data_IF_953983302558
#
_entry.id   IF_953983302558
#
_cell.length_a   1.000
_cell.length_b   1.000
_cell.length_c   1.000
_cell.angle_alpha   90.00
_cell.angle_beta   90.00
_cell.angle_gamma   90.00
#
_symmetry.space_group_name_H-M   'P 1'
#
loop_
_entity.id
_entity.type
_entity.pdbx_description
1 polymer ?
#
# COMPACT_ATOMS: atom_id res chain seq x y z
N UNK A 1 -10.61 19.30 -33.82
CA UNK A 1 -10.60 18.19 -32.94
C UNK A 1 -9.37 18.14 -32.22
N UNK A 2 -10.30 18.05 -30.65
CA UNK A 2 -8.94 18.00 -30.12
C UNK A 2 -8.80 16.63 -29.07
N UNK A 3 -8.18 15.74 -29.43
CA UNK A 3 -7.77 14.42 -28.98
C UNK A 3 -6.81 14.28 -27.83
N UNK A 4 -7.25 13.83 -26.91
CA UNK A 4 -6.26 13.64 -25.47
C UNK A 4 -5.99 12.16 -25.32
N UNK A 5 -4.62 11.76 -25.11
CA UNK A 5 -4.28 10.69 -24.61
C UNK A 5 -4.11 10.56 -23.54
N UNK A 6 -4.25 9.54 -22.45
CA UNK A 6 -3.85 8.97 -21.36
C UNK A 6 -2.76 9.59 -20.82
N UNK A 7 -2.39 10.06 -19.81
CA UNK A 7 -0.99 10.80 -19.19
C UNK A 7 -0.74 9.81 -18.38
N UNK A 8 0.00 8.66 -18.58
CA UNK A 8 0.24 7.73 -17.79
C UNK A 8 2.35 7.80 -17.65
N UNK A 9 2.73 7.50 -16.68
CA UNK A 9 3.80 7.34 -16.28
C UNK A 9 4.87 6.34 -17.46
N UNK A 10 5.44 7.12 -18.58
CA UNK A 10 6.12 5.72 -19.35
C UNK A 10 6.74 4.82 -18.82
N UNK A 11 5.56 3.61 -19.52
CA UNK A 11 6.52 2.20 -19.03
C UNK A 11 6.34 1.19 -19.82
N UNK A 12 7.85 1.23 -20.97
CA UNK A 12 7.85 -0.04 -22.10
C UNK A 12 6.85 -1.33 -21.94
N UNK A 13 6.49 -1.50 -23.37
CA UNK A 13 5.54 -2.66 -23.41
C UNK A 13 4.27 -2.36 -23.10
N UNK A 14 3.89 -1.64 -22.42
CA UNK A 14 2.15 -1.30 -21.66
C UNK A 14 1.41 -0.55 -22.88
N UNK A 15 0.13 -1.51 -23.18
CA UNK A 15 -0.92 -0.96 -23.83
C UNK A 15 -1.76 0.29 -23.15
N UNK A 16 -1.65 1.65 -24.09
CA UNK A 16 -2.19 2.83 -23.91
C UNK A 16 -3.95 2.45 -23.64
N UNK A 17 -4.19 3.49 -23.19
CA UNK A 17 -5.99 3.31 -22.93
C UNK A 17 -6.62 3.88 -24.17
N UNK A 18 -7.97 4.17 -24.38
CA UNK A 18 -8.38 4.39 -25.41
C UNK A 18 -8.11 6.47 -25.86
N UNK A 19 -7.96 7.15 -27.12
CA UNK A 19 -8.06 8.19 -27.04
C UNK A 19 -9.21 8.69 -26.70
N UNK A 20 -9.00 9.92 -26.19
CA UNK A 20 -10.73 11.01 -25.87
C UNK A 20 -10.44 12.02 -26.59
N UNK A 21 -11.66 11.88 -27.65
CA UNK A 21 -11.95 12.99 -27.96
C UNK A 21 -13.23 14.30 -28.01
N UNK A 22 -12.25 15.24 -27.54
CA UNK A 22 -13.45 16.45 -26.73
C UNK A 22 -14.56 16.43 -27.42
N UNK A 23 -14.84 16.42 -29.36
CA UNK A 23 -16.35 16.46 -29.75
C UNK A 23 -17.52 15.98 -29.55
N UNK A 24 -17.35 14.64 -28.40
CA UNK A 24 -18.49 13.39 -28.45
C UNK A 24 -19.10 14.19 -27.03
N UNK A 25 -18.73 15.68 -26.37
CA UNK A 25 -19.31 15.60 -25.22
C UNK A 25 -18.45 16.00 -24.06
N UNK A 26 -18.75 16.63 -23.20
CA UNK A 26 -17.62 16.88 -22.10
C UNK A 26 -17.03 15.47 -21.30
N UNK A 27 -17.92 14.63 -20.86
CA UNK A 27 -17.83 13.01 -20.44
C UNK A 27 -17.49 12.57 -21.23
N UNK A 28 -16.55 11.34 -21.50
CA UNK A 28 -16.52 9.63 -22.08
C UNK A 28 -17.62 9.23 -22.12
N UNK A 29 -18.52 8.28 -22.93
CA UNK A 29 -19.51 7.48 -22.73
C UNK A 29 -18.91 5.92 -21.61
N UNK A 30 -19.82 5.53 -21.04
CA UNK A 30 -19.34 4.51 -20.36
C UNK A 30 -18.80 3.33 -20.24
N UNK A 31 -18.40 3.34 -22.09
CA UNK A 31 -18.16 2.12 -22.63
C UNK A 31 -16.76 2.29 -23.25
N UNK A 32 -16.01 3.59 -22.43
CA UNK A 32 -14.56 4.39 -22.84
C UNK A 32 -13.93 3.23 -21.93
N UNK A 33 -13.00 2.69 -22.76
CA UNK A 33 -11.47 2.19 -21.95
C UNK A 33 -10.46 3.01 -21.62
N UNK A 34 -10.70 2.96 -20.60
CA UNK A 34 -9.71 3.75 -18.90
C UNK A 34 -8.25 3.50 -18.74
N UNK A 35 -8.34 1.58 -19.01
CA UNK A 35 -6.90 0.33 -19.03
C UNK A 35 -7.47 -0.24 -19.68
N UNK A 36 -6.44 -0.69 -20.13
CA UNK A 36 -5.66 -2.18 -20.48
C UNK A 36 -4.80 -3.28 -20.12
N UNK A 37 -4.55 -4.06 -20.38
CA UNK A 37 -3.83 -5.83 -19.51
C UNK A 37 -2.89 -4.86 -20.42
N UNK A 38 -1.75 -5.86 -19.86
CA UNK A 38 -0.33 -6.00 -21.14
C UNK A 38 -0.36 -6.40 -22.13
N UNK A 39 -1.46 -7.45 -22.76
CA UNK A 39 -1.64 -8.25 -23.80
C UNK A 39 -2.82 -6.97 -24.59
N UNK A 40 -2.68 -5.77 -24.50
CA UNK A 40 -3.80 -5.03 -24.73
C UNK A 40 -5.23 -4.96 -24.77
N UNK A 41 -5.84 -6.15 -23.80
CA UNK A 41 -7.23 -6.08 -23.89
C UNK A 41 -7.49 -5.38 -22.55
N UNK A 42 -9.09 -4.53 -22.84
CA UNK A 42 -9.75 -3.56 -22.03
C UNK A 42 -9.52 -4.14 -20.48
N UNK A 43 -9.21 -3.60 -19.78
CA UNK A 43 -9.38 -3.90 -18.11
C UNK A 43 -10.31 -3.04 -17.46
N UNK A 44 -10.55 -2.00 -17.70
CA UNK A 44 -11.70 -0.90 -16.99
C UNK A 44 -12.18 -0.14 -18.15
N UNK A 45 -13.42 -0.18 -18.07
CA UNK A 45 -14.29 0.76 -18.94
C UNK A 45 -14.36 2.58 -17.71
N UNK A 46 -15.05 3.54 -18.34
CA UNK A 46 -15.31 5.08 -17.58
C UNK A 46 -16.39 4.51 -16.91
N UNK A 47 -17.46 3.62 -17.51
CA UNK A 47 -18.75 3.43 -16.82
C UNK A 47 -18.50 2.39 -15.03
N UNK A 48 -17.46 2.18 -14.87
CA UNK A 48 -17.25 1.30 -13.76
C UNK A 48 -16.88 1.98 -12.68
N UNK A 49 -17.69 2.01 -11.46
CA UNK A 49 -17.41 1.84 -9.72
C UNK A 49 -15.90 1.46 -9.95
N UNK A 50 -15.14 0.93 -10.46
CA UNK A 50 -13.32 0.86 -10.12
C UNK A 50 -12.92 1.21 -11.58
N UNK A 51 -11.44 1.29 -11.20
CA UNK A 51 -10.64 1.27 -12.20
C UNK A 51 -9.73 0.46 -12.35
N UNK A 52 -8.90 -0.24 -12.86
CA UNK A 52 -8.14 -1.40 -12.31
C UNK A 52 -6.75 -0.80 -13.34
N UNK A 53 -5.52 -0.02 -12.41
CA UNK A 53 -4.41 0.92 -13.28
C UNK A 53 -3.19 -0.15 -12.64
N UNK A 54 -3.42 -1.60 -12.10
CA UNK A 54 -2.65 -2.34 -11.87
C UNK A 54 -1.20 -2.57 -13.06
N UNK A 55 -1.55 -2.54 -14.38
CA UNK A 55 -0.86 -3.14 -15.32
C UNK A 55 0.20 -1.70 -15.51
N UNK A 56 -0.44 -0.41 -15.15
CA UNK A 56 0.52 0.54 -15.33
C UNK A 56 1.53 0.99 -13.92
N UNK A 57 1.08 0.33 -12.83
CA UNK A 57 2.49 0.44 -11.80
C UNK A 57 3.80 -0.01 -12.51
N UNK A 58 4.70 0.54 -11.21
CA UNK A 58 6.10 0.48 -11.46
C UNK A 58 6.58 -0.43 -10.06
N UNK A 59 5.67 -0.99 -9.02
CA UNK A 59 6.39 -1.77 -8.27
C UNK A 59 5.13 -2.86 -7.66
N UNK A 60 4.56 -3.46 -8.70
CA UNK A 60 3.22 -3.85 -8.71
C UNK A 60 2.63 -4.40 -7.67
N UNK A 61 2.61 -2.64 -7.32
CA UNK A 61 1.39 -2.50 -6.30
C UNK A 61 0.37 -2.33 -6.91
N UNK A 62 -1.24 -3.26 -6.62
CA UNK A 62 -2.07 -3.21 -7.55
C UNK A 62 -2.67 -1.34 -7.44
N UNK A 63 -3.29 -1.13 -8.58
CA UNK A 63 -3.39 0.63 -8.64
C UNK A 63 -4.80 0.72 -9.25
N UNK A 64 -5.96 0.06 -7.95
CA UNK A 64 -7.36 -0.17 -8.29
C UNK A 64 -8.00 1.56 -7.72
N UNK A 65 -8.91 2.05 -8.60
CA UNK A 65 -9.27 3.79 -7.92
C UNK A 65 -11.07 3.35 -8.18
N UNK A 66 -11.37 3.00 -6.87
CA UNK A 66 -12.74 2.68 -6.42
C UNK A 66 -13.82 4.39 -6.07
N UNK A 67 -14.57 4.09 -6.33
CA UNK A 67 -15.40 5.09 -6.56
C UNK A 67 -16.66 4.91 -5.67
N UNK A 68 -16.64 3.81 -5.58
CA UNK A 68 -17.49 3.48 -4.05
C UNK A 68 -17.87 3.88 -2.70
N UNK A 69 -17.64 5.58 -2.51
CA UNK A 69 -17.19 6.66 -1.34
C UNK A 69 -17.72 5.98 -0.02
N UNK A 70 -19.07 5.57 -0.47
CA UNK A 70 -19.34 4.77 1.37
C UNK A 70 -19.21 3.40 1.69
N UNK A 71 -18.48 2.67 0.91
CA UNK A 71 -18.11 1.29 1.56
C UNK A 71 -16.89 1.40 2.47
N UNK A 72 -16.44 1.43 3.12
CA UNK A 72 -15.16 1.09 4.60
C UNK A 72 -13.69 0.98 3.12
N UNK A 73 -12.79 2.17 3.51
CA UNK A 73 -12.41 2.16 4.46
C UNK A 73 -12.70 3.88 4.93
N UNK A 74 -13.59 4.36 4.43
CA UNK A 74 -13.76 6.13 4.73
C UNK A 74 -15.06 6.04 5.09
N UNK A 75 -15.72 5.04 5.63
CA UNK A 75 -16.86 5.29 6.36
C UNK A 75 -16.72 4.86 8.11
N UNK A 76 -16.98 5.48 8.92
CA UNK A 76 -16.70 5.00 10.35
C UNK A 76 -17.48 3.46 10.48
N UNK A 77 -16.91 2.49 11.50
CA UNK A 77 -16.39 0.98 11.45
C UNK A 77 -18.06 0.78 11.55
N UNK A 78 -19.27 1.52 12.01
CA UNK A 78 -20.51 1.01 12.64
C UNK A 78 -21.99 1.59 12.31
N UNK A 79 -21.48 1.95 10.32
CA UNK A 79 -22.57 2.48 9.73
C UNK A 79 -23.34 1.03 9.11
N UNK A 80 -24.87 1.09 9.60
CA UNK A 80 -25.93 0.10 9.67
C UNK A 80 -26.15 -0.29 7.57
N UNK A 81 -25.82 -2.06 7.56
CA UNK A 81 -26.41 -2.24 6.23
C UNK A 81 -26.69 -1.28 5.07
N UNK A 82 -28.40 -0.61 5.60
CA UNK A 82 -28.94 0.34 4.42
C UNK A 82 -28.00 1.26 4.30
N UNK A 83 -27.25 1.71 4.29
CA UNK A 83 -26.41 3.18 4.76
C UNK A 83 -25.72 2.22 3.30
N UNK A 84 -25.18 1.20 3.05
CA UNK A 84 -24.45 0.86 1.70
C UNK A 84 -24.63 0.54 0.59
N UNK A 85 -26.25 0.97 0.25
CA UNK A 85 -26.88 1.02 -0.84
C UNK A 85 -26.49 2.31 -2.00
N UNK A 86 -26.83 2.13 -3.11
CA UNK A 86 -27.13 3.34 -3.89
C UNK A 86 -27.71 3.58 -3.82
N UNK A 87 -27.66 5.04 -4.06
CA UNK A 87 -28.87 5.87 -4.40
C UNK A 87 -28.59 6.77 -5.12
N UNK A 88 -29.71 7.74 -6.16
CA UNK A 88 -29.68 8.73 -6.60
C UNK A 88 -28.35 9.60 -6.73
N UNK A 89 -28.50 10.21 -5.54
CA UNK A 89 -27.51 11.11 -4.99
C UNK A 89 -25.65 10.22 -5.44
N UNK A 90 -25.91 8.82 -4.67
CA UNK A 90 -24.57 8.25 -4.84
C UNK A 90 -23.70 8.10 -6.46
N UNK A 91 -25.20 8.17 -7.00
CA UNK A 91 -24.98 7.58 -8.32
C UNK A 91 -23.98 8.97 -9.21
N UNK A 92 -24.56 9.94 -8.64
CA UNK A 92 -24.58 11.26 -9.49
C UNK A 92 -22.92 11.90 -9.07
N UNK A 93 -22.85 11.28 -7.64
CA UNK A 93 -21.54 12.10 -7.27
C UNK A 93 -20.80 10.90 -7.67
N UNK A 94 -20.68 9.51 -8.04
CA UNK A 94 -20.16 8.99 -8.80
C UNK A 94 -19.25 9.31 -9.45
N UNK A 95 -20.75 9.97 -11.01
CA UNK A 95 -20.05 10.44 -11.84
C UNK A 95 -19.54 11.69 -12.12
N UNK A 96 -19.54 12.37 -11.03
CA UNK A 96 -18.25 13.66 -10.32
C UNK A 96 -17.31 12.69 -10.23
N UNK A 97 -16.92 12.10 -9.54
CA UNK A 97 -15.63 11.19 -9.29
C UNK A 97 -14.92 10.89 -10.35
N UNK A 98 -15.68 10.04 -11.00
CA UNK A 98 -15.32 9.40 -12.72
C UNK A 98 -14.47 10.31 -13.19
N UNK A 99 -15.33 11.26 -13.48
CA UNK A 99 -15.23 12.67 -13.98
C UNK A 99 -13.79 13.38 -13.99
N UNK A 100 -13.93 13.65 -12.62
CA UNK A 100 -12.82 14.25 -12.07
C UNK A 100 -11.48 13.38 -12.13
N UNK A 101 -11.65 12.19 -11.66
CA UNK A 101 -10.74 10.88 -11.99
C UNK A 101 -9.90 11.29 -13.46
N UNK A 102 -10.66 11.39 -14.51
CA UNK A 102 -10.72 11.61 -15.69
C UNK A 102 -9.88 12.97 -16.07
N UNK A 103 -10.40 13.29 -15.89
CA UNK A 103 -9.27 14.98 -16.04
C UNK A 103 -8.24 14.85 -15.44
N UNK A 104 -7.96 14.23 -14.45
CA UNK A 104 -6.47 14.18 -13.97
C UNK A 104 -5.85 13.21 -14.62
N UNK A 105 -6.32 12.12 -15.84
CA UNK A 105 -5.79 11.22 -16.13
C UNK A 105 -5.52 11.76 -18.05
N UNK A 106 -6.35 12.34 -18.30
CA UNK A 106 -6.34 12.90 -19.74
C UNK A 106 -6.32 14.32 -19.98
N UNK A 107 -6.74 14.98 -18.95
CA UNK A 107 -6.69 16.68 -19.25
C UNK A 107 -5.72 17.38 -18.93
N UNK A 108 -4.64 16.98 -18.32
CA UNK A 108 -3.59 17.10 -17.53
C UNK A 108 -2.29 17.30 -19.04
N UNK A 109 -1.16 17.77 -18.76
CA UNK A 109 0.11 17.88 -19.21
C UNK A 109 0.79 16.74 -18.85
N UNK A 110 1.23 16.91 -17.93
CA UNK A 110 1.93 16.30 -16.98
C UNK A 110 1.26 14.47 -16.91
N UNK A 111 2.15 13.80 -16.82
CA UNK A 111 1.73 12.61 -16.01
C UNK A 111 1.72 12.31 -14.25
N UNK A 112 0.81 11.68 -13.68
CA UNK A 112 0.76 11.69 -11.88
C UNK A 112 0.90 10.20 -12.05
N UNK A 113 2.00 9.71 -11.13
CA UNK A 113 1.95 8.50 -10.59
C UNK A 113 1.25 7.68 -10.08
N UNK A 114 1.36 6.51 -9.87
CA UNK A 114 -0.58 5.30 -9.22
C UNK A 114 -0.34 6.07 -8.16
N UNK A 115 0.30 6.41 -7.04
CA UNK A 115 0.48 6.83 -6.11
C UNK A 115 -0.42 7.95 -5.17
N UNK A 116 -0.25 9.28 -6.35
CA UNK A 116 -0.25 10.49 -6.65
C UNK A 116 -1.86 10.07 -6.80
N UNK A 117 -2.02 9.61 -7.87
CA UNK A 117 -3.79 9.37 -8.38
C UNK A 117 -4.49 8.36 -7.49
N UNK A 118 -3.93 7.43 -6.85
CA UNK A 118 -4.64 6.93 -5.27
C UNK A 118 -4.97 8.14 -4.37
N UNK A 119 -4.29 8.94 -4.10
CA UNK A 119 -4.26 10.11 -2.95
C UNK A 119 -5.16 11.10 -3.35
N UNK A 120 -5.38 11.17 -4.69
CA UNK A 120 -6.49 12.17 -5.14
C UNK A 120 -7.55 11.53 -5.36
N UNK A 121 -8.04 10.37 -5.48
CA UNK A 121 -9.23 9.43 -5.96
C UNK A 121 -9.64 9.07 -4.44
N UNK A 122 -8.40 9.19 -3.11
CA UNK A 122 -9.12 9.01 -1.91
C UNK A 122 -9.67 10.42 -1.43
N UNK A 123 -8.84 11.48 -1.55
CA UNK A 123 -9.37 12.96 -1.32
C UNK A 123 -10.53 13.27 -2.28
N UNK A 124 -11.12 12.69 -3.20
CA UNK A 124 -12.30 13.03 -3.89
C UNK A 124 -13.54 12.51 -3.36
N UNK A 125 -13.29 11.19 -3.07
CA UNK A 125 -14.35 9.97 -2.71
C UNK A 125 -14.45 11.02 -0.68
N UNK A 126 -13.41 11.28 -0.60
CA UNK A 126 -13.69 12.04 0.98
C UNK A 126 -14.90 13.04 0.87
N UNK A 127 -14.64 14.00 -0.32
CA UNK A 127 -15.41 15.23 -0.22
C UNK A 127 -16.77 14.86 -0.86
N UNK A 128 -16.67 13.77 -1.61
CA UNK A 128 -18.11 12.77 -1.89
C UNK A 128 -18.72 13.00 -0.91
N UNK A 129 -18.53 11.98 0.14
CA UNK A 129 -19.09 11.86 1.59
C UNK A 129 -19.51 13.24 2.40
N UNK A 130 -18.78 14.18 2.45
CA UNK A 130 -19.19 15.91 2.67
C UNK A 130 -20.35 15.89 1.97
N UNK A 131 -20.08 15.66 0.20
CA UNK A 131 -21.31 16.56 0.00
C UNK A 131 -22.21 15.91 0.08
N UNK A 132 -22.48 14.70 -0.07
CA UNK A 132 -23.37 13.72 0.42
C UNK A 132 -24.42 14.23 1.59
N UNK A 133 -23.38 14.33 2.97
CA UNK A 133 -24.11 15.09 4.30
C UNK A 133 -24.72 16.31 3.92
N UNK A 134 -24.01 16.95 2.73
CA UNK A 134 -25.06 18.57 2.82
C UNK A 134 -25.70 18.53 1.68
N UNK A 135 -26.39 17.78 1.23
CA UNK A 135 -27.15 17.34 -0.53
C UNK A 135 -26.59 18.19 -1.53
N UNK A 136 -25.45 18.25 -1.52
CA UNK A 136 -24.62 19.13 -2.42
C UNK A 136 -23.98 18.14 -3.34
N UNK A 137 -23.24 18.63 -4.66
CA UNK A 137 -22.80 18.07 -5.75
C UNK A 137 -21.28 18.18 -5.25
N UNK A 138 -20.18 17.61 -5.73
CA UNK A 138 -18.86 18.28 -5.82
C UNK A 138 -18.66 19.07 -6.74
N UNK A 139 -18.93 19.67 -7.59
CA UNK A 139 -18.97 21.02 -7.87
C UNK A 139 -19.61 21.88 -7.38
N UNK A 140 -20.63 21.93 -6.47
CA UNK A 140 -20.62 22.90 -5.34
C UNK A 140 -20.19 23.35 -4.03
N UNK A 141 -19.75 21.73 -3.64
CA UNK A 141 -18.62 21.43 -2.91
C UNK A 141 -17.34 22.62 -2.98
N UNK A 142 -16.64 21.94 -4.32
CA UNK A 142 -15.33 22.59 -4.51
C UNK A 142 -15.68 24.17 -5.12
N UNK A 143 -16.45 24.50 -5.75
CA UNK A 143 -17.04 26.19 -5.59
C UNK A 143 -16.84 26.86 -4.48
N UNK A 144 -17.37 26.67 -3.80
CA UNK A 144 -17.79 26.94 -1.86
C UNK A 144 -16.18 27.10 -1.29
N UNK A 145 -15.80 28.72 -0.85
CA UNK A 145 -14.43 28.60 -0.33
C UNK A 145 -14.89 28.80 1.06
N UNK A 146 -15.74 29.10 1.70
CA UNK A 146 -16.09 28.79 2.83
C UNK A 146 -16.68 27.18 3.23
N UNK A 147 -17.00 26.55 2.68
CA UNK A 147 -17.15 24.95 3.51
C UNK A 147 -15.61 24.52 2.70
N UNK A 148 -14.97 24.68 1.52
CA UNK A 148 -13.58 24.16 1.70
C UNK A 148 -12.24 24.50 2.93
N UNK A 149 -12.86 25.89 2.95
CA UNK A 149 -11.98 26.08 4.38
C UNK A 149 -12.53 25.55 6.01
N UNK A 150 -13.46 25.18 5.64
CA UNK A 150 -14.28 24.49 6.89
C UNK A 150 -13.69 23.03 6.74
N UNK A 151 -13.74 22.41 6.22
CA UNK A 151 -13.15 21.18 5.66
C UNK A 151 -11.63 20.73 6.00
N UNK A 152 -11.12 21.83 5.63
CA UNK A 152 -9.50 21.59 5.53
C UNK A 152 -9.65 22.37 7.43
N UNK A 153 -9.95 22.78 8.13
CA UNK A 153 -9.71 23.33 9.61
C UNK A 153 -10.29 22.32 10.48
N UNK A 154 -11.58 20.97 9.72
CA UNK A 154 -11.65 20.38 10.34
C UNK A 154 -10.92 19.03 10.43
N UNK A 155 -10.34 18.70 9.24
CA UNK A 155 -9.59 17.81 8.90
C UNK A 155 -8.21 18.44 8.67
N UNK A 156 -6.91 18.48 9.16
CA UNK A 156 -6.18 19.88 8.95
C UNK A 156 -4.38 18.70 7.83
N UNK A 157 -4.66 17.29 8.52
CA UNK A 157 -4.12 16.60 7.58
C UNK A 157 -4.80 16.34 5.82
N UNK A 158 -6.03 16.39 5.99
CA UNK A 158 -6.23 16.36 4.53
C UNK A 158 -5.92 17.73 3.66
N UNK A 159 -6.07 18.63 4.42
CA UNK A 159 -5.70 20.23 3.40
C UNK A 159 -3.75 19.81 3.05
N UNK A 160 -3.17 18.56 3.04
CA UNK A 160 -1.42 18.72 2.21
C UNK A 160 -2.05 18.25 1.21
N UNK A 161 -3.13 17.29 0.78
CA UNK A 161 -3.43 16.60 -0.18
C UNK A 161 -5.00 17.29 -0.97
N UNK A 162 -5.46 18.37 0.01
CA UNK A 162 -6.60 19.24 -1.22
C UNK A 162 -6.30 20.35 -1.54
N UNK A 163 -4.97 21.00 -1.07
CA UNK A 163 -4.46 22.24 -1.84
C UNK A 163 -4.26 21.84 -2.90
N UNK A 164 -3.01 20.97 -2.92
CA UNK A 164 -2.61 20.55 -4.52
C UNK A 164 -3.52 20.22 -5.56
N UNK A 165 -4.34 19.36 -5.21
CA UNK A 165 -5.30 18.61 -5.90
C UNK A 165 -6.61 19.96 -6.25
N UNK A 166 -7.11 20.98 -5.58
CA UNK A 166 -7.72 22.48 -5.95
C UNK A 166 -6.57 23.25 -7.01
N UNK A 167 -5.47 23.39 -6.85
CA UNK A 167 -4.85 24.18 -7.68
C UNK A 167 -4.44 23.72 -8.86
N UNK A 168 -4.41 22.23 -8.95
CA UNK A 168 -4.09 21.66 -10.16
C UNK A 168 -5.59 21.79 -10.80
N UNK A 169 -6.89 21.28 -10.37
CA UNK A 169 -8.06 21.88 -11.20
C UNK A 169 -7.94 23.02 -11.59
N UNK A 170 -7.85 23.88 -10.93
CA UNK A 170 -7.97 25.71 -11.18
C UNK A 170 -6.76 25.70 -11.96
N UNK A 171 -5.71 25.48 -12.27
CA UNK A 171 -4.90 25.40 -13.50
C UNK A 171 -5.32 24.88 -14.57
N UNK A 172 -6.11 24.28 -15.01
CA UNK A 172 -7.02 22.97 -15.72
C UNK A 172 -7.71 23.80 -16.46
N UNK A 173 -8.70 25.07 -15.34
CA UNK A 173 -9.48 25.97 -16.06
C UNK A 173 -10.72 25.60 -16.37
N UNK A 174 -11.91 26.16 -15.40
CA UNK A 174 -13.11 26.04 -15.68
C UNK A 174 -13.67 25.24 -17.08
N UNK A 175 -12.99 25.75 -18.01
CA UNK A 175 -13.15 24.85 -19.78
C UNK A 175 -13.10 23.22 -19.94
N UNK A 176 -12.09 23.10 -19.26
CA UNK A 176 -11.59 21.40 -18.92
C UNK A 176 -12.24 20.62 -17.58
N UNK A 177 -12.20 21.39 -16.73
CA UNK A 177 -13.12 20.58 -15.47
C UNK A 177 -14.80 20.80 -15.62
N UNK A 178 -15.22 21.87 -16.16
CA UNK A 178 -16.60 22.28 -16.28
C UNK A 178 -17.14 22.67 -15.20
N UNK A 179 -16.35 23.30 -14.47
CA UNK A 179 -16.86 24.16 -13.35
C UNK A 179 -16.21 24.54 -12.36
N UNK A 180 -16.46 25.67 -11.78
CA UNK A 180 -15.29 26.69 -11.26
C UNK A 180 -15.05 26.38 -9.87
N UNK A 181 -13.71 25.98 -9.56
CA UNK A 181 -12.90 25.74 -8.32
C UNK A 181 -12.68 26.90 -7.90
N UNK A 182 -12.88 27.02 -6.32
CA UNK A 182 -12.29 28.11 -5.19
C UNK A 182 -10.95 28.55 -5.32
N UNK A 183 -10.85 29.87 -5.37
CA UNK A 183 -9.97 31.08 -6.05
C UNK A 183 -8.82 30.70 -5.30
N UNK A 184 -7.53 31.59 -5.68
CA UNK A 184 -6.14 31.41 -4.93
C UNK A 184 -5.97 31.01 -3.76
N UNK A 185 -6.35 32.52 -3.39
CA UNK A 185 -6.80 32.43 -1.75
C UNK A 185 -7.02 31.75 -0.70
N UNK A 186 -8.23 31.33 -1.42
CA UNK A 186 -9.10 30.06 0.01
C UNK A 186 -8.15 29.10 -0.55
N UNK A 187 -7.19 28.47 -1.87
CA UNK A 187 -6.31 27.34 -1.56
C UNK A 187 -5.06 27.54 -1.03
N UNK A 188 -4.59 28.82 -1.04
CA UNK A 188 -3.25 28.99 -0.21
C UNK A 188 -3.65 29.22 1.56
N UNK A 189 -4.96 29.45 1.69
CA UNK A 189 -5.59 29.24 3.29
C UNK A 189 -5.56 27.93 3.64
N UNK A 190 -6.02 27.20 2.61
CA UNK A 190 -6.10 25.45 3.04
C UNK A 190 -4.45 25.12 3.08
N UNK A 191 -3.63 25.34 2.43
CA UNK A 191 -2.12 24.97 2.28
C UNK A 191 -1.67 25.59 3.84
N UNK A 192 -1.92 26.48 3.99
CA UNK A 192 -1.27 27.36 5.49
C UNK A 192 -1.72 26.11 6.60
N UNK A 193 -3.15 26.22 6.50
CA UNK A 193 -3.70 24.70 7.52
C UNK A 193 -2.92 23.95 7.64
N UNK A 194 -2.88 22.81 6.32
CA UNK A 194 -1.70 21.79 6.14
C UNK A 194 -0.53 21.87 6.66
N UNK A 195 0.13 22.86 6.42
CA UNK A 195 1.49 23.02 7.28
C UNK A 195 1.66 23.47 8.58
N UNK A 196 0.10 24.11 9.21
CA UNK A 196 0.61 24.03 10.31
C UNK A 196 0.32 22.55 11.55
N UNK A 197 -0.50 21.94 10.33
CA UNK A 197 -0.16 20.26 11.04
C UNK A 197 1.56 20.32 10.81
N UNK A 198 2.01 19.61 12.16
CA UNK A 198 3.80 19.30 12.32
C UNK A 198 3.71 18.39 11.13
N UNK A 199 4.85 18.33 10.72
CA UNK A 199 5.11 16.90 10.22
C UNK A 199 5.71 16.60 11.45
N UNK A 200 5.00 15.27 11.41
CA UNK A 200 5.37 14.08 12.71
C UNK A 200 6.68 13.26 12.19
N UNK A 201 7.78 14.56 12.08
CA UNK A 201 9.01 14.14 12.46
C UNK A 201 9.06 13.72 14.03
N UNK A 202 9.32 12.55 13.84
CA UNK A 202 10.01 11.61 15.07
C UNK A 202 10.62 12.54 15.21
N UNK A 203 10.71 12.93 16.52
CA UNK A 203 12.05 13.92 17.21
C UNK A 203 13.40 12.28 17.24
N UNK A 204 14.39 13.27 16.81
CA UNK A 204 15.73 12.26 16.44
C UNK A 204 15.88 11.21 17.65
N UNK A 205 15.53 9.92 17.21
CA UNK A 205 15.78 9.16 18.36
C UNK A 205 17.13 9.07 19.11
N UNK A 206 16.58 9.11 20.33
CA UNK A 206 17.91 9.95 21.32
C UNK A 206 19.03 8.68 21.28
N UNK A 207 20.17 9.49 20.66
CA UNK A 207 21.42 8.84 20.42
C UNK A 207 21.63 7.53 21.61
N UNK A 208 21.05 7.67 22.88
CA UNK A 208 21.17 6.22 23.80
C UNK A 208 20.62 5.52 23.33
N UNK A 209 19.27 5.71 22.60
CA UNK A 209 17.80 4.59 22.21
C UNK A 209 18.72 3.50 20.90
N UNK A 210 19.33 4.42 20.24
CA UNK A 210 19.92 4.06 19.02
C UNK A 210 21.03 3.29 19.70
N UNK A 211 21.93 3.45 20.17
CA UNK A 211 23.10 2.75 20.86
C UNK A 211 22.83 1.52 21.52
N UNK A 212 21.61 1.54 22.01
CA UNK A 212 21.31 0.49 23.04
C UNK A 212 20.13 -1.02 22.00
N UNK A 213 19.91 -0.41 20.63
CA UNK A 213 19.41 -1.19 19.71
C UNK A 213 20.51 -1.74 19.07
N UNK A 214 21.29 -0.74 19.02
CA UNK A 214 22.65 -1.40 18.07
C UNK A 214 23.61 -2.46 18.87
N UNK A 215 23.79 -1.82 20.33
CA UNK A 215 24.46 -3.14 20.78
C UNK A 215 23.81 -4.57 21.17
N UNK A 216 22.16 -4.25 21.28
CA UNK A 216 21.44 -5.80 21.38
C UNK A 216 21.50 -6.35 20.17
N UNK A 217 21.22 -5.94 18.73
CA UNK A 217 21.37 -6.43 17.51
C UNK A 217 22.76 -7.12 17.35
N UNK A 218 24.13 -6.20 17.93
CA UNK A 218 25.17 -6.59 18.07
C UNK A 218 25.37 -8.20 19.01
N UNK A 219 24.99 -8.33 20.22
CA UNK A 219 25.01 -9.29 20.53
C UNK A 219 23.90 -10.22 20.36
N UNK A 220 23.36 -10.03 19.69
CA UNK A 220 22.20 -11.27 19.08
C UNK A 220 23.05 -12.08 17.97
N UNK A 221 23.69 -10.84 17.36
CA UNK A 221 24.10 -11.80 16.00
C UNK A 221 25.47 -12.48 16.61
N UNK A 222 26.23 -12.03 17.43
CA UNK A 222 27.31 -12.29 18.19
C UNK A 222 26.79 -13.90 18.82
N UNK A 223 25.87 -14.23 19.43
CA UNK A 223 24.98 -15.31 20.15
C UNK A 223 24.59 -16.09 18.64
N UNK A 224 24.19 -15.88 17.64
CA UNK A 224 23.84 -16.87 16.93
C UNK A 224 25.19 -17.62 15.72
N UNK A 225 26.21 -16.23 15.74
CA UNK A 225 27.28 -16.55 14.79
C UNK A 225 27.99 -17.98 15.60
N UNK A 226 27.90 -18.09 17.34
CA UNK A 226 28.52 -19.35 17.41
C UNK A 226 27.77 -20.18 17.47
N UNK A 227 26.76 -20.29 17.05
CA UNK A 227 26.21 -21.67 16.80
C UNK A 227 25.25 -22.12 15.50
N UNK A 228 25.79 -20.89 14.58
CA UNK A 228 25.17 -21.19 13.28
C UNK A 228 25.54 -22.22 12.40
N UNK A 229 26.59 -22.55 12.20
CA UNK A 229 27.20 -23.97 11.67
C UNK A 229 26.36 -24.95 12.02
N UNK A 230 26.42 -25.28 13.31
CA UNK A 230 25.37 -26.16 14.17
C UNK A 230 23.96 -26.34 13.37
N UNK A 231 23.35 -24.78 13.62
CA UNK A 231 22.32 -24.86 12.90
C UNK A 231 21.76 -25.25 11.42
N UNK A 232 22.88 -24.94 10.80
CA UNK A 232 22.90 -25.23 9.30
C UNK A 232 23.35 -26.90 8.80
N UNK A 233 23.82 -27.47 9.94
CA UNK A 233 24.20 -28.87 9.91
C UNK A 233 23.01 -29.89 10.23
N UNK A 234 22.03 -29.16 11.71
CA UNK A 234 21.11 -29.82 11.65
C UNK A 234 19.87 -29.68 10.85
N UNK A 235 19.68 -28.12 10.27
CA UNK A 235 18.34 -28.09 8.84
C UNK A 235 19.05 -28.86 7.97
N UNK A 236 19.99 -29.27 7.54
CA UNK A 236 20.90 -30.04 6.61
C UNK A 236 19.95 -31.66 6.60
N UNK A 237 20.30 -31.92 7.92
CA UNK A 237 19.77 -33.41 8.01
C UNK A 237 18.13 -33.47 8.30
N UNK A 238 17.71 -32.43 8.86
CA UNK A 238 16.60 -32.36 8.99
C UNK A 238 15.63 -32.30 7.10
N UNK A 239 16.35 -31.80 6.50
CA UNK A 239 16.11 -31.74 5.08
C UNK A 239 16.26 -32.80 4.60
N UNK A 240 17.14 -33.73 4.96
CA UNK A 240 17.55 -35.12 4.21
C UNK A 240 16.38 -35.94 4.80
N UNK A 241 16.18 -36.10 6.47
CA UNK A 241 15.31 -36.84 6.90
C UNK A 241 13.69 -36.61 7.10
N UNK A 242 13.40 -36.86 6.42
CA UNK A 242 11.56 -36.17 6.26
C UNK A 242 10.98 -36.59 8.21
N UNK A 243 11.88 -37.34 8.74
CA UNK A 243 10.88 -37.82 9.68
C UNK A 243 12.17 -37.23 11.34
N UNK A 244 13.02 -36.59 10.98
CA UNK A 244 14.18 -36.25 11.61
C UNK A 244 13.20 -35.11 12.85
N UNK A 245 13.67 -34.91 13.87
CA UNK A 245 12.90 -33.79 14.73
C UNK A 245 11.32 -33.17 14.75
N UNK A 246 10.61 -34.61 13.87
CA UNK A 246 9.09 -34.67 13.96
C UNK A 246 8.76 -35.10 15.04
N UNK A 247 7.47 -35.21 16.22
CA UNK A 247 6.84 -35.60 17.40
C UNK A 247 6.82 -36.65 16.76
N UNK A 248 6.89 -38.05 17.63
CA UNK A 248 6.82 -39.25 17.72
C UNK A 248 5.24 -39.57 17.17
N UNK A 249 4.11 -38.95 17.76
CA UNK A 249 3.14 -39.16 16.80
C UNK A 249 2.85 -38.90 15.56
N UNK A 250 3.81 -37.95 15.19
CA UNK A 250 3.83 -37.40 13.36
C UNK A 250 4.38 -38.08 12.86
N UNK A 251 5.50 -38.89 13.69
CA UNK A 251 6.14 -39.86 13.17
C UNK A 251 5.48 -41.30 12.41
N UNK A 252 4.73 -41.49 13.45
CA UNK A 252 3.56 -42.70 13.65
C UNK A 252 2.74 -41.97 12.76
N UNK A 253 2.27 -41.36 12.21
CA UNK A 253 0.93 -40.76 10.94
C UNK A 253 1.60 -40.84 9.45
N UNK A 254 2.87 -40.99 9.66
CA UNK A 254 3.78 -40.86 8.38
C UNK A 254 4.27 -42.38 8.34
N UNK A 255 3.09 -43.52 8.78
CA UNK A 255 3.99 -45.22 8.66
C UNK A 255 4.70 -45.80 9.19
N UNK A 256 5.71 -44.65 10.09
CA UNK A 256 7.00 -45.46 10.81
C UNK A 256 6.26 -46.24 12.13
N UNK A 257 7.34 -47.36 12.14
CA UNK A 257 7.44 -48.33 12.99
C UNK A 257 7.95 -48.21 13.92
N UNK A 258 7.60 -48.41 15.36
CA UNK A 258 8.36 -48.25 16.84
C UNK A 258 9.76 -48.45 16.76
N UNK A 259 10.04 -48.98 15.94
CA UNK A 259 11.30 -49.69 16.38
C UNK A 259 12.10 -48.78 15.36
N UNK A 260 11.74 -48.27 14.12
CA UNK A 260 12.54 -47.18 13.55
C UNK A 260 13.01 -45.85 13.48
N UNK A 261 11.76 -45.57 14.78
CA UNK A 261 11.36 -44.02 15.07
C UNK A 261 12.99 -43.45 15.11
N UNK A 262 12.61 -42.39 14.58
CA UNK A 262 13.72 -41.21 14.53
C UNK A 262 13.56 -40.00 15.65
N UNK A 263 15.20 -39.59 16.08
CA UNK A 263 15.02 -38.62 16.95
C UNK A 263 14.11 -37.42 17.45
N UNK A 264 13.28 -37.53 18.16
CA UNK A 264 12.20 -35.99 17.95
C UNK A 264 12.88 -34.73 18.30
N UNK A 265 12.34 -33.78 18.43
CA UNK A 265 13.09 -32.06 18.33
C UNK A 265 13.93 -32.09 19.33
N UNK A 266 13.59 -32.64 20.29
CA UNK A 266 14.55 -31.98 22.26
C UNK A 266 15.65 -33.32 21.42
N UNK A 267 15.69 -34.04 21.28
CA UNK A 267 16.59 -35.08 21.16
C UNK A 267 17.07 -34.78 19.93
N UNK A 268 16.99 -33.84 19.30
CA UNK A 268 17.94 -33.45 17.67
C UNK A 268 18.85 -32.18 18.50
N UNK A 269 17.99 -31.56 19.43
CA UNK A 269 18.84 -30.11 19.74
C UNK A 269 20.14 -30.46 20.42
N UNK A 270 19.91 -31.67 21.30
CA UNK A 270 20.54 -32.44 22.17
C UNK A 270 21.99 -32.66 21.31
N UNK A 271 21.76 -33.68 20.12
CA UNK A 271 22.79 -33.96 19.28
C UNK A 271 23.36 -33.53 18.59
N UNK A 272 22.67 -32.00 18.40
CA UNK A 272 23.55 -30.87 18.07
C UNK A 272 24.02 -29.50 19.07
N UNK A 273 23.80 -30.43 20.21
CA UNK A 273 24.31 -29.15 21.42
C UNK A 273 23.65 -27.49 21.17
N UNK A 274 22.56 -27.62 21.28
CA UNK A 274 21.56 -26.57 21.27
C UNK A 274 20.87 -26.38 21.97
N UNK A 275 20.38 -27.15 22.70
CA UNK A 275 19.19 -27.16 23.64
C UNK A 275 19.31 -25.58 24.71
N UNK A 276 20.03 -25.01 25.02
CA UNK A 276 21.08 -23.78 25.77
C UNK A 276 20.83 -23.11 25.27
N UNK A 277 20.93 -22.80 23.78
CA UNK A 277 20.60 -21.92 22.99
C UNK A 277 18.93 -21.52 22.51
N UNK A 278 18.62 -22.44 22.86
CA UNK A 278 17.06 -22.80 22.25
C UNK A 278 16.05 -22.30 23.22
N UNK A 279 16.44 -22.50 25.15
CA UNK A 279 16.01 -22.53 25.74
C UNK A 279 16.21 -20.86 26.72
N UNK A 280 17.21 -20.48 26.54
CA UNK A 280 18.01 -18.82 26.67
C UNK A 280 17.02 -17.99 25.47
N UNK A 281 16.35 -18.30 24.09
CA UNK A 281 15.86 -17.38 23.33
C UNK A 281 14.16 -17.66 23.64
N UNK A 282 13.58 -18.93 24.03
CA UNK A 282 12.30 -18.96 24.53
C UNK A 282 11.75 -19.60 23.84
N UNK A 283 12.06 -20.52 22.89
CA UNK A 283 11.31 -21.11 22.04
C UNK A 283 10.98 -22.49 22.19
N UNK A 284 9.78 -22.65 22.14
CA UNK A 284 9.23 -23.83 22.16
C UNK A 284 10.45 -25.23 21.48
N UNK A 285 10.41 -26.36 21.88
CA UNK A 285 11.20 -27.43 21.60
C UNK A 285 10.59 -28.26 20.55
N UNK A 286 9.89 -27.54 19.46
CA UNK A 286 9.24 -27.84 18.50
C UNK A 286 9.44 -27.59 17.43
N UNK A 287 9.35 -28.64 16.05
CA UNK A 287 9.94 -28.26 14.60
C UNK A 287 9.49 -26.63 13.75
N UNK A 288 8.68 -26.16 14.31
CA UNK A 288 8.28 -24.93 13.81
C UNK A 288 9.16 -23.81 14.62
N UNK A 289 9.99 -23.71 15.36
CA UNK A 289 10.55 -23.24 16.17
C UNK A 289 11.74 -22.64 15.17
N UNK A 290 12.07 -23.52 14.35
CA UNK A 290 13.23 -23.78 13.50
C UNK A 290 12.86 -22.05 12.18
N UNK A 291 11.96 -22.14 11.65
CA UNK A 291 11.23 -21.04 11.20
C UNK A 291 11.08 -20.02 11.90
N UNK A 292 11.02 -19.90 13.33
CA UNK A 292 10.74 -18.53 13.85
C UNK A 292 12.55 -18.08 14.55
N UNK A 293 13.20 -19.15 14.83
CA UNK A 293 14.78 -18.69 14.84
C UNK A 293 15.05 -18.12 13.36
N UNK A 294 15.55 -18.66 12.22
CA UNK A 294 15.49 -18.58 11.06
C UNK A 294 15.13 -16.72 10.24
N UNK A 295 14.11 -16.67 11.31
CA UNK A 295 13.10 -15.46 10.68
C UNK A 295 13.41 -14.28 11.58
N UNK A 296 14.24 -14.47 12.81
CA UNK A 296 14.03 -13.89 14.05
C UNK A 296 16.15 -13.54 13.62
N UNK A 297 17.12 -14.28 13.05
CA UNK A 297 18.42 -13.81 12.54
C UNK A 297 18.32 -12.96 11.63
N UNK A 298 17.65 -13.04 10.31
CA UNK A 298 17.53 -12.55 9.08
C UNK A 298 16.72 -11.01 9.32
N UNK A 299 16.01 -10.88 10.53
CA UNK A 299 15.25 -9.86 10.80
C UNK A 299 16.55 -9.13 11.48
N UNK A 300 16.98 -9.53 12.37
CA UNK A 300 18.47 -9.03 13.14
C UNK A 300 19.56 -8.31 11.99
N UNK A 301 19.63 -9.51 11.09
CA UNK A 301 20.54 -8.67 10.05
C UNK A 301 19.95 -7.64 9.41
N UNK A 302 18.99 -7.72 8.87
CA UNK A 302 17.95 -6.39 7.82
C UNK A 302 18.16 -5.62 8.89
N UNK A 303 17.80 -5.69 10.43
CA UNK A 303 17.73 -3.92 10.39
C UNK A 303 19.41 -3.63 11.12
N UNK A 304 19.96 -4.81 11.45
CA UNK A 304 21.89 -3.71 11.76
C UNK A 304 22.05 -3.42 10.17
N UNK A 305 22.05 -3.85 8.77
CA UNK A 305 22.16 -3.33 7.95
C UNK A 305 21.07 -2.16 7.65
N UNK A 306 20.14 -1.87 7.74
CA UNK A 306 19.32 -0.70 7.97
C UNK A 306 20.08 0.49 8.77
N UNK A 307 20.23 0.17 9.96
CA UNK A 307 21.00 0.71 10.62
C UNK A 307 22.14 1.25 10.41
N UNK A 308 23.09 0.94 9.76
CA UNK A 308 24.72 0.91 9.21
C UNK A 308 24.03 2.00 8.14
N UNK A 309 23.39 1.71 6.86
CA UNK A 309 22.79 1.93 5.72
C UNK A 309 22.39 3.14 5.26
N UNK A 310 21.05 3.69 6.37
CA UNK A 310 20.18 4.36 6.44
C UNK A 310 19.02 4.28 5.47
N UNK A 311 19.18 3.53 4.64
CA UNK A 311 17.57 3.12 3.62
C UNK A 311 16.67 2.20 4.70
N UNK A 312 15.79 3.16 3.77
CA UNK A 312 14.34 3.14 4.47
C UNK A 312 13.87 1.85 3.37
N UNK A 313 12.79 1.26 4.32
CA UNK A 313 12.18 -0.08 3.67
C UNK A 313 11.95 -0.30 2.42
N UNK A 314 11.58 0.44 1.42
CA UNK A 314 11.47 0.45 0.14
C UNK A 314 12.42 -0.60 -0.44
N UNK A 315 13.58 -0.72 -0.06
CA UNK A 315 14.77 -1.58 -0.76
C UNK A 315 14.64 -3.01 -0.04
N UNK A 316 14.32 -3.00 0.65
CA UNK A 316 14.52 -4.40 1.75
C UNK A 316 13.98 -5.41 0.94
N UNK A 317 13.13 -5.43 0.23
CA UNK A 317 12.39 -6.39 -0.23
C UNK A 317 13.44 -7.15 -1.71
N UNK A 318 14.50 -6.04 -1.77
CA UNK A 318 14.96 -6.87 -2.70
C UNK A 318 16.28 -7.20 -2.60
N UNK A 319 16.69 -7.22 -1.24
CA UNK A 319 17.86 -8.46 -0.82
C UNK A 319 17.51 -9.37 -0.13
N UNK A 320 16.04 -9.86 -0.59
CA UNK A 320 15.29 -10.89 -0.40
C UNK A 320 15.43 -12.16 -0.91
N UNK A 321 15.86 -11.74 -2.10
CA UNK A 321 15.76 -12.38 -3.58
C UNK A 321 17.18 -12.59 -3.53
N UNK A 322 18.30 -11.63 -3.67
CA UNK A 322 19.81 -12.39 -3.99
C UNK A 322 20.63 -13.18 -2.86
N UNK A 323 19.88 -14.03 -1.83
CA UNK A 323 20.91 -14.93 -0.99
C UNK A 323 20.02 -16.37 -1.21
N UNK A 324 18.86 -16.82 -2.38
CA UNK A 324 18.62 -17.79 -3.18
C UNK A 324 19.08 -18.16 -4.23
N UNK A 325 20.52 -17.58 -5.06
CA UNK A 325 21.50 -17.64 -6.27
C UNK A 325 22.58 -18.03 -5.94
N UNK A 326 23.07 -19.27 -5.18
CA UNK A 326 23.52 -20.00 -5.62
C UNK A 326 23.85 -21.72 -4.86
#
# INVERSE_FOLDING_TARGET
>A
MTRFQARLESIPGKSAPDEYDSSNGLMPPDNFVVSRNLDGDPLSFYGQLAWDRSPYGTDGSGAVLYFDYWRLPYSAPDIPAALRQMTPQRSALVDEIRWLMFVLIYLRTDPLSNATMIKYCTMICRLAAVAESQCATLEQLMADSEAMIQHATTYPVHARCLSPLLQLLRQLGQERVGFKVVQARTISRIAAIGAAVGHFQTPPLPTRIYTHVLAALASELGDCERVIDRILEMLGACAKDKLLGRSRARQKDLGQRRQEARPDFVEVLREYDLEDFWARKGYGAHFQSLSALLTEIMGACALQIQAFTGCVTTKSRHCRIFAWRK
#
